data_IF_808626964452
#
_entry.id   IF_808626964452
#
_cell.length_a   1.000
_cell.length_b   1.000
_cell.length_c   1.000
_cell.angle_alpha   90.00
_cell.angle_beta   90.00
_cell.angle_gamma   90.00
#
_symmetry.space_group_name_H-M   'P 1'
#
loop_
_entity.id
_entity.type
_entity.pdbx_description
1 polymer ?
#
# COMPACT_ATOMS: atom_id res chain seq x y z
N UNK A 1 -2.68 -29.96 12.97
CA UNK A 1 -1.87 -29.17 12.19
C UNK A 1 -2.98 -27.71 11.36
N UNK A 2 -3.71 -27.48 11.72
CA UNK A 2 -4.87 -26.61 11.62
C UNK A 2 -4.09 -25.31 10.34
N UNK A 3 -4.44 -25.79 9.31
CA UNK A 3 -3.87 -24.89 8.24
C UNK A 3 -4.54 -23.33 7.88
N UNK A 4 -4.18 -22.95 9.10
CA UNK A 4 -4.62 -21.27 8.96
C UNK A 4 -4.19 -20.45 8.16
N UNK A 5 -4.86 -21.07 6.66
CA UNK A 5 -5.18 -19.90 5.68
C UNK A 5 -5.30 -19.10 6.09
N UNK A 6 -4.86 -17.64 6.46
CA UNK A 6 -5.19 -16.78 6.40
C UNK A 6 -6.22 -16.27 4.87
N UNK A 7 -7.55 -15.93 5.13
CA UNK A 7 -8.21 -15.72 3.72
C UNK A 7 -8.91 -14.36 4.12
N UNK A 8 -8.30 -13.33 3.77
CA UNK A 8 -8.05 -11.69 4.00
C UNK A 8 -10.09 -11.76 3.06
N UNK A 9 -10.77 -11.47 3.62
CA UNK A 9 -12.45 -11.72 3.33
C UNK A 9 -12.34 -10.40 2.21
N UNK A 10 -11.53 -9.79 1.58
CA UNK A 10 -11.23 -8.45 0.61
C UNK A 10 -10.65 -8.75 -0.40
N UNK A 11 -9.99 -9.40 -0.45
CA UNK A 11 -8.99 -9.64 -1.85
C UNK A 11 -9.44 -9.76 -2.85
N UNK A 12 -10.68 -10.96 -2.97
CA UNK A 12 -11.62 -10.18 -4.19
C UNK A 12 -12.56 -8.84 -4.54
N UNK A 13 -12.75 -7.90 -3.47
CA UNK A 13 -13.85 -7.10 -4.07
C UNK A 13 -13.32 -5.87 -3.79
N UNK A 14 -11.90 -5.21 -3.44
CA UNK A 14 -10.81 -4.12 -3.54
C UNK A 14 -10.83 -3.28 -4.37
N UNK A 15 -11.67 -2.37 -5.06
CA UNK A 15 -11.93 -1.36 -5.89
C UNK A 15 -10.20 -0.27 -5.68
N UNK A 16 -10.13 -0.31 -4.24
CA UNK A 16 -9.17 0.69 -3.79
C UNK A 16 -7.97 -0.34 -2.80
N UNK A 17 -6.96 0.45 -2.50
CA UNK A 17 -6.05 -0.04 -1.44
C UNK A 17 -6.03 -0.27 -0.06
N UNK A 18 -6.65 -1.22 0.19
CA UNK A 18 -7.17 -1.66 1.80
C UNK A 18 -5.91 -2.18 2.32
N UNK A 19 -6.05 -1.67 3.72
CA UNK A 19 -4.52 -1.74 4.91
C UNK A 19 -5.44 -2.74 6.14
N UNK A 20 -5.27 -3.82 6.51
CA UNK A 20 -5.58 -4.69 7.48
C UNK A 20 -4.64 -5.18 8.07
N UNK A 21 -4.64 -5.17 9.63
CA UNK A 21 -3.41 -5.92 10.37
C UNK A 21 -4.44 -7.19 10.14
N UNK A 22 -4.08 -8.50 10.60
CA UNK A 22 -4.73 -10.37 10.75
C UNK A 22 -4.41 -10.17 11.87
N UNK A 23 -4.96 -10.92 12.79
CA UNK A 23 -5.10 -11.42 14.34
C UNK A 23 -4.42 -12.64 14.00
N UNK A 24 -5.02 -13.43 12.78
CA UNK A 24 -5.08 -14.82 12.59
C UNK A 24 -3.39 -15.36 12.40
N UNK A 25 -2.57 -14.25 11.06
CA UNK A 25 -1.46 -14.44 11.08
C UNK A 25 -0.37 -13.84 11.31
N UNK A 26 -0.81 -12.60 12.30
CA UNK A 26 0.18 -11.39 13.08
C UNK A 26 0.54 -10.20 12.12
N UNK A 27 0.46 -10.53 10.66
CA UNK A 27 0.71 -9.68 10.05
C UNK A 27 -0.02 -8.68 9.46
N UNK A 28 0.79 -7.35 8.89
CA UNK A 28 -0.72 -6.03 8.25
C UNK A 28 -0.76 -6.71 6.17
N UNK A 29 -1.92 -6.73 6.09
CA UNK A 29 -2.28 -6.64 4.90
C UNK A 29 -2.47 -5.52 4.12
N UNK A 30 -2.08 -5.54 3.12
CA UNK A 30 -2.06 -4.61 2.06
C UNK A 30 -2.47 -4.91 0.61
N UNK A 31 -3.94 -4.99 0.57
CA UNK A 31 -4.79 -5.40 -0.62
C UNK A 31 -4.87 -4.30 -1.67
N UNK A 32 -4.43 -4.80 -2.95
CA UNK A 32 -4.92 -4.16 -4.24
C UNK A 32 -5.70 -5.11 -4.99
N UNK A 33 -6.80 -4.85 -5.07
CA UNK A 33 -7.64 -5.85 -6.49
C UNK A 33 -7.05 -6.91 -5.67
N UNK A 34 -6.57 -7.63 -7.02
CA UNK A 34 -6.13 -9.05 -6.78
C UNK A 34 -4.35 -9.48 -6.12
N UNK A 35 -3.86 -8.61 -5.90
CA UNK A 35 -2.72 -8.46 -5.47
C UNK A 35 -2.32 -8.14 -4.05
N UNK A 36 -2.19 -8.98 -2.99
CA UNK A 36 -2.21 -8.63 -1.03
C UNK A 36 -0.36 -8.83 -0.91
N UNK A 37 0.27 -8.06 -0.42
CA UNK A 37 1.43 -7.85 0.16
C UNK A 37 0.93 -8.16 1.76
N UNK A 38 1.90 -8.84 2.10
CA UNK A 38 2.08 -9.33 3.81
C UNK A 38 3.46 -8.83 4.17
N UNK A 39 3.00 -8.63 5.54
CA UNK A 39 4.23 -7.66 6.27
C UNK A 39 4.41 -7.81 7.34
N UNK A 40 5.30 -7.88 8.19
CA UNK A 40 5.20 -7.60 9.56
C UNK A 40 5.03 -5.91 9.80
N UNK A 41 5.01 -5.85 11.06
CA UNK A 41 4.22 -4.02 11.34
C UNK A 41 5.60 -3.57 11.27
N UNK A 42 6.61 -3.76 11.47
CA UNK A 42 7.94 -3.42 11.74
C UNK A 42 7.78 -2.48 10.38
N UNK A 43 7.68 -4.14 9.23
CA UNK A 43 8.02 -3.81 7.77
C UNK A 43 7.11 -2.99 7.09
N UNK A 44 6.20 -2.58 7.73
CA UNK A 44 4.88 -1.66 7.34
C UNK A 44 5.05 -0.24 7.84
N UNK A 45 5.78 -0.54 8.91
CA UNK A 45 6.12 0.99 9.54
C UNK A 45 7.06 1.35 8.61
N UNK A 46 8.21 1.07 8.12
CA UNK A 46 9.19 1.23 7.43
C UNK A 46 8.62 1.51 5.98
N UNK A 47 7.81 0.73 5.21
CA UNK A 47 7.20 0.58 4.36
C UNK A 47 6.19 1.98 3.82
N UNK A 48 5.61 2.26 4.97
CA UNK A 48 4.92 3.68 4.75
C UNK A 48 5.73 5.12 5.26
N UNK A 49 6.64 4.36 5.47
CA UNK A 49 7.75 5.92 5.19
C UNK A 49 7.69 6.15 4.15
N UNK A 50 8.65 4.93 3.71
CA UNK A 50 9.23 5.05 1.91
C UNK A 50 8.22 5.87 0.89
N UNK A 51 7.17 4.62 0.97
CA UNK A 51 6.00 5.29 0.44
C UNK A 51 5.20 7.01 0.39
N UNK A 52 5.59 7.08 1.64
CA UNK A 52 5.33 8.37 1.99
C UNK A 52 6.50 9.67 0.93
N UNK A 53 7.64 9.20 1.00
CA UNK A 53 8.54 10.39 0.64
C UNK A 53 8.53 9.69 -0.91
N UNK A 54 7.63 8.98 -1.78
CA UNK A 54 8.02 8.25 -2.81
C UNK A 54 6.44 9.46 -3.37
N UNK A 55 5.76 9.26 -2.75
CA UNK A 55 4.43 10.65 -3.34
C UNK A 55 4.80 11.81 -3.18
N UNK A 56 5.72 12.22 -1.99
CA UNK A 56 5.94 13.52 -2.20
C UNK A 56 6.96 14.10 -3.84
N UNK A 57 7.65 13.24 -3.53
CA UNK A 57 8.40 13.51 -4.64
C UNK A 57 8.06 13.33 -6.16
N UNK A 58 6.61 12.34 -6.22
CA UNK A 58 6.04 12.37 -7.47
C UNK A 58 5.14 13.46 -7.71
N UNK A 59 3.97 13.90 -6.42
CA UNK A 59 3.30 16.12 -6.60
C UNK A 59 4.42 16.95 -6.66
N UNK A 60 5.74 16.68 -6.33
CA UNK A 60 6.72 18.08 -6.65
C UNK A 60 6.98 17.43 -8.31
N UNK A 61 7.24 16.31 -9.23
CA UNK A 61 7.32 16.64 -10.11
C UNK A 61 6.57 16.62 -11.57
N UNK A 62 4.97 16.85 -10.92
CA UNK A 62 3.78 17.23 -11.54
C UNK A 62 3.83 18.84 -11.23
N UNK A 63 4.06 19.30 -10.25
CA UNK A 63 4.14 20.71 -9.79
C UNK A 63 5.04 21.32 -11.27
N UNK A 64 6.64 20.43 -11.18
CA UNK A 64 7.39 21.06 -12.19
C UNK A 64 6.94 20.69 -13.21
N UNK A 65 6.40 20.07 -13.95
CA UNK A 65 5.65 19.66 -15.28
C UNK A 65 4.78 20.72 -16.04
N UNK A 66 4.19 21.25 -14.47
CA UNK A 66 2.38 22.28 -14.65
C UNK A 66 3.26 23.39 -15.16
N UNK A 67 4.51 24.09 -14.53
CA UNK A 67 5.05 25.10 -14.56
C UNK A 67 5.94 25.19 -15.77
N UNK A 68 6.21 24.36 -16.16
CA UNK A 68 7.28 24.38 -17.45
C UNK A 68 6.45 24.06 -18.82
N UNK A 69 5.08 23.81 -18.26
CA UNK A 69 3.69 23.77 -19.32
C UNK A 69 3.35 25.20 -19.59
N UNK A 70 3.42 26.44 -18.92
CA UNK A 70 2.62 27.47 -18.76
C UNK A 70 3.77 28.43 -19.15
N UNK A 71 5.24 27.94 -19.14
CA UNK A 71 6.13 29.02 -19.59
C UNK A 71 6.50 28.59 -21.19
N UNK A 72 5.52 27.67 -21.71
CA UNK A 72 5.88 27.72 -23.18
C UNK A 72 4.64 28.23 -23.94
#
# INVERSE_FOLDING_TARGET
MASNSCQPENVFSSSTCDIQFCPDCKMVHVNMGAITIRMTEQHFATYAIDISKALFHMRQREIHQADMRVMM
#
